data_IF_458903846853
#
_entry.id   IF_458903846853
#
_cell.length_a   1.000
_cell.length_b   1.000
_cell.length_c   1.000
_cell.angle_alpha   90.00
_cell.angle_beta   90.00
_cell.angle_gamma   90.00
#
_symmetry.space_group_name_H-M   'P 1'
#
loop_
_entity.id
_entity.type
_entity.pdbx_description
1 polymer ?
#
# COMPACT_ATOMS: atom_id res chain seq x y z
N UNK A 1 9.03 -12.87 2.94
CA UNK A 1 8.70 -13.61 0.90
C UNK A 1 9.26 -12.96 0.35
N UNK A 2 10.41 -13.13 -0.51
CA UNK A 2 10.98 -11.84 -1.44
C UNK A 2 11.09 -12.62 -2.67
N UNK A 3 10.53 -14.33 -2.98
CA UNK A 3 10.46 -14.77 -3.78
C UNK A 3 8.75 -15.14 -4.10
N UNK A 4 8.69 -15.63 -5.22
CA UNK A 4 7.03 -15.84 -5.73
C UNK A 4 7.01 -17.46 -5.00
N UNK A 5 5.71 -17.08 -4.13
CA UNK A 5 5.31 -18.42 -2.92
C UNK A 5 3.96 -18.95 -4.29
N UNK A 6 4.35 -20.59 -4.58
CA UNK A 6 3.15 -21.35 -5.70
C UNK A 6 2.87 -22.33 -4.19
N UNK A 7 1.57 -22.67 -3.89
CA UNK A 7 1.15 -23.73 -3.01
C UNK A 7 -0.12 -24.14 -3.83
N UNK A 8 0.03 -25.82 -4.37
CA UNK A 8 -0.08 -26.56 -5.12
C UNK A 8 -2.39 -26.39 -4.57
N UNK A 9 -2.19 -26.09 -3.27
CA UNK A 9 -3.99 -25.84 -2.74
C UNK A 9 -4.15 -24.81 -2.30
N UNK A 10 -3.94 -25.26 -0.34
CA UNK A 10 -4.85 -24.62 0.21
C UNK A 10 -3.15 -23.19 0.89
N UNK A 11 -2.83 -22.05 0.75
CA UNK A 11 -2.11 -20.89 1.38
C UNK A 11 -3.15 -21.08 2.29
N UNK A 12 -2.85 -21.20 3.87
CA UNK A 12 -3.28 -20.77 5.21
C UNK A 12 -2.56 -20.26 6.23
N UNK A 13 -3.05 -18.53 6.51
CA UNK A 13 -2.61 -17.84 7.43
C UNK A 13 -3.71 -18.33 8.41
N UNK A 14 -3.15 -18.51 9.61
CA UNK A 14 -3.56 -19.13 10.85
C UNK A 14 -3.04 -18.78 12.27
N UNK A 15 -3.28 -18.66 13.29
CA UNK A 15 -3.20 -18.04 14.50
C UNK A 15 -2.50 -17.01 14.90
N UNK A 16 -2.97 -16.01 14.35
CA UNK A 16 -2.45 -14.61 14.29
C UNK A 16 -0.77 -14.40 13.46
N UNK A 17 -0.59 -15.27 12.68
CA UNK A 17 0.52 -15.11 11.78
C UNK A 17 0.46 -14.18 10.62
N UNK A 18 1.55 -13.40 10.16
CA UNK A 18 1.73 -12.34 9.46
C UNK A 18 2.76 -12.94 8.70
N UNK A 19 2.24 -12.77 7.21
CA UNK A 19 3.08 -12.90 5.31
C UNK A 19 3.59 -11.74 4.97
N UNK A 20 5.27 -11.61 5.13
CA UNK A 20 5.45 -9.98 4.53
C UNK A 20 6.35 -10.36 3.45
N UNK A 21 7.00 -9.72 2.93
CA UNK A 21 8.25 -9.22 2.36
C UNK A 21 9.50 -8.15 2.41
N UNK A 22 10.65 -8.36 2.26
CA UNK A 22 11.64 -7.34 2.74
C UNK A 22 11.12 -6.13 2.02
N UNK A 23 11.39 -4.86 2.87
CA UNK A 23 11.42 -3.50 2.43
C UNK A 23 12.13 -2.87 0.97
N UNK A 24 11.79 -2.27 0.23
CA UNK A 24 11.84 -1.27 -0.78
C UNK A 24 11.90 -2.86 -1.94
N UNK A 25 11.25 -4.18 -2.13
CA UNK A 25 11.88 -5.27 -3.06
C UNK A 25 10.25 -4.59 -4.06
N UNK A 26 11.10 -4.23 -5.08
CA UNK A 26 9.82 -3.72 -6.50
C UNK A 26 9.25 -5.25 -7.27
N UNK A 27 9.40 -6.40 -6.85
CA UNK A 27 9.15 -8.04 -6.98
C UNK A 27 7.51 -7.94 -5.91
N UNK A 28 7.69 -7.19 -4.55
CA UNK A 28 6.33 -7.58 -4.05
C UNK A 28 6.23 -8.87 -3.33
N UNK A 29 5.52 -9.38 -2.76
CA UNK A 29 5.08 -10.20 -2.31
C UNK A 29 4.05 -10.60 -3.96
N UNK A 30 4.26 -11.97 -3.86
CA UNK A 30 3.36 -12.78 -5.20
C UNK A 30 2.77 -14.30 -4.46
N UNK A 31 1.59 -14.76 -4.73
CA UNK A 31 1.37 -15.95 -4.41
C UNK A 31 0.28 -15.92 -5.49
N UNK A 32 0.84 -17.09 -5.69
CA UNK A 32 -0.17 -18.16 -6.50
C UNK A 32 -0.53 -19.59 -5.62
N UNK A 33 -2.22 -19.72 -5.55
CA UNK A 33 -2.47 -20.78 -4.81
C UNK A 33 -3.96 -21.25 -5.53
N UNK A 34 -4.55 -22.33 -5.08
CA UNK A 34 -5.39 -23.12 -5.21
C UNK A 34 -6.79 -22.17 -4.54
N UNK A 35 -6.30 -22.27 -3.43
CA UNK A 35 -7.08 -21.51 -2.03
C UNK A 35 -5.92 -20.72 -1.46
N UNK A 36 -6.40 -18.88 -1.11
CA UNK A 36 -5.74 -18.78 0.17
C UNK A 36 -6.73 -18.16 0.86
N UNK A 37 -6.39 -18.72 2.57
CA UNK A 37 -7.16 -17.89 4.16
C UNK A 37 -6.54 -17.39 4.29
N UNK A 38 -6.98 -16.10 4.96
CA UNK A 38 -6.43 -15.37 5.82
C UNK A 38 -7.26 -15.27 7.35
N UNK A 39 -6.81 -16.21 7.95
CA UNK A 39 -8.34 -16.33 9.63
C UNK A 39 -8.40 -15.12 9.86
N UNK A 40 -8.96 -14.67 11.25
CA UNK A 40 -9.10 -13.66 12.00
C UNK A 40 -7.70 -13.42 12.57
N UNK A 41 -7.33 -12.46 13.14
CA UNK A 41 -6.15 -12.16 13.64
C UNK A 41 -4.93 -12.63 13.25
N UNK A 42 -4.91 -13.11 11.44
CA UNK A 42 -3.78 -13.33 11.11
C UNK A 42 -3.82 -12.02 9.96
N UNK A 43 -2.81 -11.86 9.13
CA UNK A 43 -2.49 -10.83 8.12
C UNK A 43 -1.36 -11.18 7.01
N UNK A 44 -1.64 -10.93 5.71
CA UNK A 44 -1.14 -10.51 4.50
C UNK A 44 -0.46 -8.75 4.74
N UNK A 45 0.83 -8.60 5.56
CA UNK A 45 0.91 -7.00 5.75
C UNK A 45 2.12 -7.04 5.16
N UNK A 46 2.05 -5.57 4.50
CA UNK A 46 3.14 -5.25 3.54
C UNK A 46 3.02 -3.89 3.80
N UNK A 47 3.18 -3.18 4.80
CA UNK A 47 2.97 -1.91 5.71
C UNK A 47 4.09 -1.46 5.43
N UNK A 48 4.67 -0.23 5.11
CA UNK A 48 5.69 0.33 5.45
C UNK A 48 6.71 -0.44 4.02
N UNK A 49 6.82 -1.56 3.22
CA UNK A 49 7.55 -2.02 2.70
C UNK A 49 7.82 -1.39 1.37
N UNK A 50 6.99 -0.60 1.03
CA UNK A 50 7.87 -0.38 -0.78
C UNK A 50 9.06 1.06 -0.55
N UNK A 51 8.91 1.60 -1.59
CA UNK A 51 10.35 3.06 -1.57
C UNK A 51 10.18 3.39 -0.06
N UNK A 52 11.54 3.79 0.30
CA UNK A 52 12.24 4.37 1.69
C UNK A 52 11.68 5.79 1.72
N UNK A 53 11.67 6.44 2.81
CA UNK A 53 11.23 7.43 3.20
C UNK A 53 12.90 8.23 3.09
N UNK A 54 12.73 9.79 3.27
CA UNK A 54 13.85 10.62 3.24
C UNK A 54 14.61 10.36 4.53
N UNK A 55 16.57 10.42 4.17
CA UNK A 55 17.11 10.29 5.34
C UNK A 55 17.43 9.13 4.75
N UNK A 56 16.49 8.32 4.52
CA UNK A 56 16.67 6.74 4.14
C UNK A 56 17.37 6.43 2.71
N UNK A 57 16.90 6.77 2.03
CA UNK A 57 16.90 6.58 0.38
C UNK A 57 18.49 6.98 -0.46
N UNK A 58 19.48 7.73 0.65
CA UNK A 58 19.99 8.30 0.16
C UNK A 58 20.14 9.41 -0.76
N UNK A 59 18.78 10.08 -1.15
CA UNK A 59 18.61 11.37 -1.27
C UNK A 59 18.84 12.59 -0.46
N UNK A 60 18.98 12.30 0.82
CA UNK A 60 18.95 13.32 2.12
C UNK A 60 17.77 13.60 2.41
N UNK A 61 16.85 14.59 2.33
CA UNK A 61 15.67 14.75 3.08
C UNK A 61 14.60 14.07 1.84
N UNK A 62 15.31 13.86 0.93
CA UNK A 62 13.94 13.55 -0.36
C UNK A 62 13.79 12.17 -0.25
N UNK A 63 12.59 11.69 -0.09
CA UNK A 63 11.71 10.11 -0.47
C UNK A 63 12.07 9.36 -1.50
N UNK A 64 11.89 8.29 -1.67
CA UNK A 64 12.41 7.52 -3.05
C UNK A 64 10.43 7.42 -3.93
N UNK A 65 10.96 7.50 -5.14
CA UNK A 65 9.55 6.73 -5.87
C UNK A 65 9.92 6.11 -6.68
N UNK A 66 9.41 5.72 -7.96
CA UNK A 66 9.55 4.56 -9.01
C UNK A 66 10.61 4.73 -9.40
N UNK A 67 11.07 3.20 -9.36
CA UNK A 67 12.58 3.05 -9.73
C UNK A 67 13.90 3.87 -8.96
N UNK A 68 13.44 3.78 -7.79
CA UNK A 68 14.36 4.48 -6.54
C UNK A 68 14.81 6.11 -7.68
N UNK A 69 14.09 6.88 -7.76
CA UNK A 69 14.16 7.94 -7.97
C UNK A 69 13.76 9.20 -6.84
N UNK A 70 14.04 10.27 -6.85
CA UNK A 70 14.11 11.24 -6.27
C UNK A 70 12.63 11.35 -6.05
N UNK A 71 11.57 11.23 -5.15
CA UNK A 71 10.11 11.45 -5.05
C UNK A 71 9.66 12.55 -4.18
N UNK A 72 8.89 12.70 -3.20
CA UNK A 72 8.61 13.42 -2.17
C UNK A 72 9.60 14.37 -1.67
N UNK A 73 9.96 15.69 -1.85
CA UNK A 73 10.63 16.81 -1.26
C UNK A 73 10.64 17.08 0.40
N UNK A 74 11.39 17.39 0.90
CA UNK A 74 11.28 17.89 2.40
C UNK A 74 9.83 18.23 2.56
N UNK A 75 9.63 17.44 3.44
CA UNK A 75 8.32 17.65 4.71
C UNK A 75 6.88 17.35 4.07
N UNK A 76 6.87 16.95 2.98
CA UNK A 76 5.77 16.78 1.69
C UNK A 76 5.49 14.65 1.83
N UNK A 77 4.54 14.22 2.08
CA UNK A 77 3.53 12.71 2.19
C UNK A 77 4.17 12.19 0.69
N UNK A 78 4.30 10.98 0.64
CA UNK A 78 4.64 10.07 -0.44
C UNK A 78 3.18 10.46 -1.03
N UNK A 79 3.57 9.94 -2.65
CA UNK A 79 2.06 9.78 -3.64
C UNK A 79 2.40 8.79 -4.15
N UNK A 80 0.58 7.59 -4.60
CA UNK A 80 1.14 6.68 -5.52
C UNK A 80 0.05 6.68 -5.97
N UNK A 81 -1.63 6.15 -5.17
CA UNK A 81 -2.49 6.15 -5.87
C UNK A 81 -3.38 7.32 -5.53
N UNK A 82 -3.17 8.25 -4.60
CA UNK A 82 -3.68 9.78 -4.37
C UNK A 82 -2.40 10.56 -4.03
N UNK A 83 -2.73 11.67 -4.58
CA UNK A 83 -1.82 12.89 -4.15
C UNK A 83 -1.20 13.20 -2.37
N UNK A 84 0.02 12.34 -2.28
CA UNK A 84 1.18 13.36 -1.00
C UNK A 84 0.26 14.58 -0.19
N UNK A 85 0.45 14.74 0.73
CA UNK A 85 -0.08 16.45 1.73
C UNK A 85 1.00 17.09 1.40
N UNK A 86 1.04 18.31 1.06
CA UNK A 86 1.47 18.84 0.71
C UNK A 86 2.15 20.64 2.07
N UNK A 87 3.23 20.51 2.66
CA UNK A 87 3.67 21.61 3.64
C UNK A 87 4.15 22.73 2.93
N UNK A 88 2.57 23.76 2.78
CA UNK A 88 2.98 24.85 2.50
C UNK A 88 4.03 25.75 2.79
N UNK A 89 4.23 25.80 4.12
CA UNK A 89 5.63 26.31 5.05
C UNK A 89 6.71 25.83 4.42
N UNK A 90 7.22 25.27 4.00
CA UNK A 90 8.29 24.60 3.53
C UNK A 90 9.05 25.41 2.52
N UNK A 91 8.38 26.01 1.58
CA UNK A 91 9.00 26.92 0.65
C UNK A 91 9.23 26.37 -0.66
N UNK A 92 8.09 25.65 -0.97
CA UNK A 92 8.40 25.13 -3.03
C UNK A 92 9.05 23.77 -2.32
N UNK A 93 8.97 22.78 -2.06
CA UNK A 93 9.26 21.09 -2.02
C UNK A 93 7.50 20.76 -2.73
N UNK A 94 7.29 19.79 -3.16
CA UNK A 94 6.33 19.11 -3.89
C UNK A 94 6.27 18.07 -3.51
N UNK A 95 5.16 16.78 -2.90
CA UNK A 95 5.22 15.90 -3.19
C UNK A 95 4.72 14.99 -4.44
N UNK A 96 5.27 13.74 -5.02
CA UNK A 96 6.03 12.94 -6.18
C UNK A 96 4.13 12.88 -6.81
N UNK A 97 4.29 13.21 -8.36
CA UNK A 97 3.03 13.20 -8.79
C UNK A 97 2.70 11.66 -8.50
N UNK A 98 1.10 11.28 -8.61
CA UNK A 98 0.84 10.09 -9.04
C UNK A 98 1.52 9.72 -10.29
N UNK A 99 1.12 7.91 -9.81
CA UNK A 99 1.74 6.84 -11.03
C UNK A 99 1.02 5.45 -10.83
N UNK A 100 1.49 4.58 -11.71
CA UNK A 100 1.12 3.18 -11.74
C UNK A 100 0.07 3.22 -12.64
N UNK A 101 -0.88 1.76 -12.63
CA UNK A 101 -2.06 1.80 -13.12
C UNK A 101 -2.99 1.61 -12.16
N UNK A 102 -3.92 2.11 -11.93
CA UNK A 102 -5.10 1.99 -11.49
C UNK A 102 -6.20 0.14 -11.75
N UNK A 103 -6.27 -0.05 -12.47
CA UNK A 103 -6.61 -1.26 -13.00
C UNK A 103 -5.65 -2.63 -12.77
N UNK A 104 -3.77 -2.32 -13.00
CA UNK A 104 -3.51 -3.13 -12.77
C UNK A 104 -1.91 -2.75 -11.83
N UNK A 105 -2.13 -2.46 -10.86
CA UNK A 105 -1.08 -2.01 -9.46
C UNK A 105 -0.21 -2.57 -9.43
N UNK A 106 0.88 -2.54 -10.12
CA UNK A 106 2.03 -3.19 -9.79
C UNK A 106 3.28 -2.64 -9.60
N UNK A 107 3.35 -1.41 -9.15
CA UNK A 107 4.42 -0.42 -8.31
C UNK A 107 4.35 -0.71 -6.97
N UNK A 108 5.18 -0.46 -6.30
CA UNK A 108 5.50 0.50 -4.58
C UNK A 108 4.74 1.83 -4.24
N UNK A 109 4.70 1.92 -3.10
CA UNK A 109 4.03 3.51 -2.53
C UNK A 109 5.63 3.84 -2.65
N UNK A 110 5.64 5.19 -2.63
CA UNK A 110 6.83 6.13 -2.48
C UNK A 110 6.60 6.76 -1.03
N UNK A 111 7.77 6.83 -0.69
CA UNK A 111 8.20 6.70 0.71
C UNK A 111 7.85 8.67 0.95
N UNK A 112 7.96 9.46 1.89
CA UNK A 112 7.67 10.84 1.91
C UNK A 112 8.99 11.46 2.55
N UNK A 113 8.82 12.65 2.48
CA UNK A 113 10.42 13.45 2.20
C UNK A 113 9.95 13.78 3.76
N UNK A 114 11.69 13.95 4.62
CA UNK A 114 12.03 14.06 5.83
C UNK A 114 11.82 15.59 6.32
N UNK A 115 12.15 15.80 7.18
CA UNK A 115 12.10 17.45 7.67
C UNK A 115 12.64 17.30 9.32
N UNK A 116 12.14 16.89 10.35
CA UNK A 116 13.24 16.97 11.32
C UNK A 116 13.25 15.50 12.17
N UNK A 117 13.00 14.53 11.22
CA UNK A 117 12.92 13.12 11.80
C UNK A 117 12.76 12.48 9.46
N UNK A 118 13.35 10.97 10.14
CA UNK A 118 12.67 10.67 8.82
C UNK A 118 11.33 10.46 8.11
N UNK A 119 11.27 10.71 6.67
CA UNK A 119 10.07 10.63 6.09
C UNK A 119 9.76 8.61 5.96
N UNK A 120 8.34 8.56 6.14
CA UNK A 120 7.82 7.14 5.99
C UNK A 120 7.68 6.75 4.85
N UNK A 121 8.33 5.26 5.02
CA UNK A 121 8.43 4.39 3.76
C UNK A 121 7.16 4.42 3.00
N UNK A 122 6.97 4.24 1.69
CA UNK A 122 5.50 3.82 1.41
C UNK A 122 5.24 2.14 1.28
N UNK A 123 3.72 1.84 0.91
CA UNK A 123 3.55 0.77 1.22
C UNK A 123 3.92 -0.24 0.53
N UNK A 124 3.74 -1.42 0.62
CA UNK A 124 4.73 -2.54 -0.28
C UNK A 124 3.67 -3.08 -1.31
N UNK A 125 4.32 -4.09 -2.43
CA UNK A 125 2.82 -4.72 -3.17
C UNK A 125 2.61 -6.52 -2.53
N UNK A 126 1.60 -6.22 -3.02
CA UNK A 126 0.94 -7.49 -3.25
C UNK A 126 0.64 -8.40 -4.37
N UNK A 127 0.59 -9.19 -5.02
CA UNK A 127 -0.07 -10.04 -5.94
C UNK A 127 -0.76 -11.31 -5.36
N UNK A 128 -2.06 -11.41 -5.87
CA UNK A 128 -2.75 -13.00 -5.02
C UNK A 128 -3.60 -13.74 -6.20
N UNK A 129 -2.58 -14.80 -6.84
CA UNK A 129 -3.68 -15.51 -8.08
C UNK A 129 -4.07 -16.38 -6.99
N UNK A 130 -5.27 -16.70 -7.20
CA UNK A 130 -6.16 -17.69 -6.31
C UNK A 130 -7.38 -18.03 -7.43
N UNK A 131 -7.69 -19.63 -6.99
CA UNK A 131 -9.00 -19.89 -7.35
C UNK A 131 -10.19 -19.18 -6.20
N UNK A 132 -9.74 -19.53 -5.00
CA UNK A 132 -10.66 -18.65 -3.97
C UNK A 132 -9.71 -18.03 -2.91
N UNK A 133 -10.55 -16.53 -2.60
CA UNK A 133 -9.79 -15.99 -1.68
C UNK A 133 -10.78 -16.10 -0.69
N UNK A 134 -10.52 -16.27 0.75
CA UNK A 134 -11.20 -15.96 1.80
C UNK A 134 -10.56 -15.47 2.97
N UNK A 135 -10.74 -14.31 3.12
CA UNK A 135 -10.27 -13.08 4.22
C UNK A 135 -11.19 -12.77 5.14
N UNK A 136 -11.01 -13.61 6.49
CA UNK A 136 -11.63 -13.01 7.96
C UNK A 136 -10.78 -12.26 8.31
N UNK A 137 -9.24 -11.60 8.10
CA UNK A 137 -8.07 -11.30 8.29
C UNK A 137 -7.73 -10.35 8.09
N UNK A 138 -6.59 -9.77 7.78
CA UNK A 138 -6.36 -8.37 6.78
C UNK A 138 -5.28 -8.82 6.08
N UNK A 139 -5.57 -8.08 4.47
CA UNK A 139 -4.74 -8.06 3.75
C UNK A 139 -4.03 -6.39 3.45
N UNK A 140 -3.01 -5.91 4.32
CA UNK A 140 -2.39 -4.88 4.21
C UNK A 140 -1.64 -4.28 3.32
N UNK A 141 -1.20 -2.65 2.95
CA UNK A 141 -0.38 -2.67 2.50
C UNK A 141 -0.58 -1.01 2.13
N UNK A 142 -0.16 -0.52 3.65
CA UNK A 142 -0.46 1.28 3.60
C UNK A 142 0.88 1.81 3.53
N UNK A 143 1.11 2.59 3.85
CA UNK A 143 2.23 3.59 3.98
C UNK A 143 2.56 3.72 5.48
N UNK A 144 3.89 3.71 5.42
CA UNK A 144 4.36 3.64 6.86
C UNK A 144 4.41 5.27 7.48
N UNK A 145 4.58 5.33 9.02
CA UNK A 145 4.45 6.78 9.66
C UNK A 145 6.16 7.12 9.29
N UNK A 146 6.41 8.75 9.04
CA UNK A 146 7.46 9.17 9.68
C UNK A 146 7.76 9.56 11.23
N UNK A 147 8.87 9.64 11.46
CA UNK A 147 9.57 9.66 13.32
C UNK A 147 9.56 11.39 12.94
N UNK A 148 9.41 12.41 12.32
CA UNK A 148 9.96 13.93 12.92
C UNK A 148 8.40 14.78 12.56
N UNK A 149 8.30 15.75 13.25
CA UNK A 149 7.67 16.79 13.20
C UNK A 149 7.51 17.79 11.83
N UNK A 150 6.44 17.48 10.80
CA UNK A 150 6.38 18.02 9.59
C UNK A 150 6.88 17.04 8.50
N UNK A 151 7.74 16.24 9.07
CA UNK A 151 8.15 14.76 8.12
C UNK A 151 6.88 14.35 7.00
N UNK A 152 7.06 14.08 5.80
CA UNK A 152 5.91 13.76 5.17
C UNK A 152 5.97 11.88 5.25
N UNK A 153 4.87 11.40 5.63
CA UNK A 153 4.76 10.12 5.78
C UNK A 153 4.71 9.22 4.77
N UNK A 154 5.05 7.85 4.20
CA UNK A 154 5.00 7.30 2.71
C UNK A 154 3.01 7.04 2.67
N UNK A 155 3.19 6.97 1.08
CA UNK A 155 1.92 6.70 0.41
C UNK A 155 1.69 5.05 0.80
N UNK A 156 0.32 4.49 0.18
CA UNK A 156 -0.24 3.40 0.43
C UNK A 156 0.51 2.82 -0.77
N UNK A 157 0.08 1.49 -0.64
CA UNK A 157 1.11 0.50 -1.79
C UNK A 157 0.33 -0.02 -2.39
N UNK A 158 0.07 -1.19 -3.23
CA UNK A 158 -0.82 -1.95 -4.00
C UNK A 158 -0.83 -3.29 -3.43
N UNK A 159 -2.51 -3.32 -3.83
CA UNK A 159 -3.11 -4.92 -3.56
C UNK A 159 -3.58 -5.23 -5.04
N UNK A 160 -3.32 -6.10 -5.60
CA UNK A 160 -3.92 -7.11 -6.80
C UNK A 160 -4.37 -8.39 -6.58
N UNK A 161 -5.68 -8.62 -6.76
CA UNK A 161 -6.15 -10.14 -5.81
C UNK A 161 -6.61 -9.86 -7.42
N UNK A 162 -6.33 -11.31 -7.97
CA UNK A 162 -6.80 -11.98 -9.04
C UNK A 162 -7.67 -13.65 -9.06
N UNK A 163 -8.80 -13.44 -8.54
CA UNK A 163 -9.59 -14.90 -8.05
C UNK A 163 -10.68 -15.14 -8.97
N UNK A 164 -11.35 -16.13 -8.54
CA UNK A 164 -12.92 -16.14 -9.54
C UNK A 164 -13.62 -16.23 -8.18
N UNK A 165 -13.52 -16.51 -6.48
CA UNK A 165 -14.04 -15.94 -5.72
C UNK A 165 -13.00 -15.41 -4.45
N UNK A 166 -13.74 -14.22 -4.20
CA UNK A 166 -13.40 -13.31 -3.00
C UNK A 166 -14.78 -12.88 -2.12
N UNK A 167 -14.72 -14.07 -0.39
CA UNK A 167 -15.49 -13.49 0.23
C UNK A 167 -14.73 -13.79 1.77
N UNK A 168 -15.37 -13.30 2.79
CA UNK A 168 -14.73 -13.44 4.40
C UNK A 168 -15.31 -11.95 4.89
N UNK A 169 -14.91 -11.47 6.16
CA UNK A 169 -15.57 -10.21 6.51
C UNK A 169 -14.24 -9.83 6.73
N UNK A 170 -12.84 -10.03 6.61
CA UNK A 170 -11.83 -9.29 7.34
C UNK A 170 -11.84 -8.05 5.98
N UNK A 171 -10.68 -7.70 6.39
CA UNK A 171 -10.27 -6.03 5.24
C UNK A 171 -9.61 -6.16 4.39
N UNK A 172 -9.28 -5.19 3.50
CA UNK A 172 -8.46 -4.81 2.29
C UNK A 172 -7.73 -3.61 2.72
N UNK A 173 -6.82 -2.99 2.72
CA UNK A 173 -6.46 -1.78 2.47
C UNK A 173 -5.01 -1.38 2.28
N UNK A 174 -5.11 -0.45 1.98
CA UNK A 174 -3.85 0.18 1.06
C UNK A 174 -3.83 1.54 1.67
N UNK A 175 -3.90 2.50 2.52
CA UNK A 175 -4.03 3.87 2.80
C UNK A 175 -2.85 4.17 2.91
N UNK A 176 -2.64 5.69 2.95
CA UNK A 176 -1.31 6.48 3.05
C UNK A 176 -1.52 6.54 5.13
N UNK A 177 -0.10 6.63 5.09
CA UNK A 177 0.80 6.72 6.21
C UNK A 177 0.39 7.96 6.92
N UNK A 178 -0.32 8.40 7.86
CA UNK A 178 -0.88 9.48 8.83
C UNK A 178 -1.10 9.34 10.56
N UNK A 179 -1.46 10.67 11.03
CA UNK A 179 -1.37 10.90 12.20
C UNK A 179 -0.79 11.62 12.92
N UNK A 180 -1.23 12.50 13.81
CA UNK A 180 0.13 13.15 14.54
C UNK A 180 0.26 14.67 13.93
N UNK A 181 1.58 14.81 13.85
CA UNK A 181 2.37 16.07 13.60
C UNK A 181 2.76 15.75 12.07
N UNK A 182 2.58 15.12 11.13
CA UNK A 182 2.97 15.21 10.14
C UNK A 182 2.24 15.47 9.00
N UNK A 183 2.65 15.25 7.73
CA UNK A 183 2.08 15.31 6.31
C UNK A 183 1.93 14.09 5.85
N UNK A 184 0.14 14.19 5.70
CA UNK A 184 -0.18 12.71 5.63
C UNK A 184 0.57 12.14 4.33
N UNK A 185 0.42 10.72 3.75
CA UNK A 185 0.76 10.16 2.63
C UNK A 185 -0.46 9.92 1.73
N UNK A 186 -0.46 10.10 0.55
CA UNK A 186 -1.48 9.38 -0.46
C UNK A 186 -1.75 8.43 -0.41
N UNK A 187 -3.45 8.02 -0.49
CA UNK A 187 -3.48 6.72 -0.59
C UNK A 187 -3.01 5.83 -1.67
N UNK A 188 -2.98 4.53 -2.05
CA UNK A 188 -2.63 3.19 -2.07
C UNK A 188 -3.49 2.81 -3.59
N UNK A 189 -3.18 1.57 -4.52
CA UNK A 189 -4.13 1.12 -5.44
C UNK A 189 -4.57 -0.18 -4.95
N UNK A 190 -5.74 -0.10 -4.93
CA UNK A 190 -6.42 -1.89 -5.04
C UNK A 190 -6.85 -2.15 -6.16
N UNK A 191 -7.00 -3.55 -7.24
CA UNK A 191 -7.40 -3.88 -7.95
C UNK A 191 -7.92 -5.39 -7.70
N UNK A 192 -9.24 -5.24 -7.60
CA UNK A 192 -9.97 -7.00 -7.60
C UNK A 192 -10.53 -7.42 -8.53
N UNK A 193 -10.09 -8.31 -8.98
CA UNK A 193 -10.38 -9.15 -10.31
C UNK A 193 -11.21 -10.21 -10.20
N UNK A 194 -12.63 -10.65 -10.18
CA UNK A 194 -13.32 -11.97 -9.96
C UNK A 194 -14.05 -11.95 -11.16
N UNK A 195 -14.37 -13.31 -11.37
CA UNK A 195 -14.37 -14.53 -12.51
C UNK A 195 -15.95 -14.78 -11.88
N UNK A 196 -16.53 -14.83 -11.17
CA UNK A 196 -17.72 -15.68 -10.09
C UNK A 196 -18.35 -15.11 -9.22
N UNK A 197 -17.94 -14.74 -7.89
CA UNK A 197 -18.09 -14.10 -6.65
C UNK A 197 -17.57 -13.16 -5.61
N UNK A 198 -18.15 -12.10 -5.37
CA UNK A 198 -17.31 -11.09 -4.63
C UNK A 198 -18.54 -10.98 -3.96
N UNK A 199 -18.37 -11.40 -2.31
CA UNK A 199 -19.14 -11.28 -1.06
C UNK A 199 -18.03 -10.75 -0.12
N UNK A 200 -17.37 -10.36 0.01
CA UNK A 200 -16.54 -9.28 0.79
C UNK A 200 -17.16 -7.75 1.24
N UNK A 201 -17.48 -7.43 2.29
CA UNK A 201 -18.36 -6.10 2.22
C UNK A 201 -17.38 -4.80 1.64
N UNK A 202 -17.82 -4.09 1.27
CA UNK A 202 -17.29 -2.82 0.52
C UNK A 202 -16.62 -2.12 0.95
N UNK A 203 -17.48 -1.65 2.23
CA UNK A 203 -17.07 -1.05 3.49
C UNK A 203 -15.38 -1.40 3.94
N UNK A 204 -14.78 -2.72 3.83
CA UNK A 204 -13.86 -3.14 4.58
C UNK A 204 -12.53 -3.00 3.53
N UNK A 205 -12.89 -2.15 2.14
CA UNK A 205 -11.52 -1.99 1.38
C UNK A 205 -11.26 -0.32 1.30
N UNK A 206 -10.31 -0.39 1.89
CA UNK A 206 -9.84 1.14 2.27
C UNK A 206 -8.85 1.43 1.34
N UNK A 207 -8.77 2.68 1.06
CA UNK A 207 -7.60 3.31 -0.11
C UNK A 207 -7.25 5.08 0.48
N UNK A 208 -7.46 5.45 2.00
CA UNK A 208 -7.05 6.84 1.75
C UNK A 208 -6.22 7.21 2.11
N UNK A 209 -6.37 8.42 1.87
CA UNK A 209 -5.43 9.26 1.97
C UNK A 209 -4.89 9.97 3.77
N UNK A 210 -3.79 9.36 4.27
CA UNK A 210 -3.20 10.15 5.69
C UNK A 210 -4.01 11.23 6.24
N UNK A 211 -4.17 11.54 7.70
CA UNK A 211 -4.38 12.76 8.07
C UNK A 211 -3.12 13.43 8.59
N UNK A 212 -3.05 14.32 7.94
CA UNK A 212 -1.59 15.05 8.20
C UNK A 212 -2.35 16.82 9.11
N UNK A 213 -1.63 17.19 10.00
CA UNK A 213 -1.53 18.59 10.28
C UNK A 213 -1.25 19.48 10.00
N UNK A 214 0.41 19.08 9.15
CA UNK A 214 0.57 19.60 7.79
C UNK A 214 0.41 20.19 6.31
N UNK A 215 -0.61 18.90 6.22
CA UNK A 215 -1.72 18.73 4.74
C UNK A 215 -1.89 17.25 5.05
N UNK A 216 -3.18 17.30 4.42
CA UNK A 216 -3.51 15.54 4.21
C UNK A 216 -3.32 14.98 2.57
N UNK A 217 -3.02 13.75 2.97
CA UNK A 217 -3.08 12.78 1.84
C UNK A 217 -3.99 12.93 1.04
N UNK A 218 -4.53 12.60 -0.43
CA UNK A 218 -5.36 12.23 -0.78
C UNK A 218 -6.04 10.84 -0.91
N UNK A 219 -7.33 10.42 -1.28
CA UNK A 219 -7.98 8.94 -1.53
C UNK A 219 -6.67 8.59 -2.42
N UNK A 220 -6.72 7.07 -2.70
CA UNK A 220 -6.33 6.24 -3.67
C UNK A 220 -7.20 5.93 -4.55
N UNK A 221 -7.13 4.56 -5.24
CA UNK A 221 -8.09 4.18 -6.03
C UNK A 221 -8.03 2.68 -5.75
N UNK A 222 -9.77 2.47 -6.36
CA UNK A 222 -9.91 0.76 -5.83
C UNK A 222 -10.66 0.55 -7.33
N UNK A 223 -10.12 0.14 -8.22
CA UNK A 223 -10.85 -1.34 -9.29
C UNK A 223 -11.19 -2.63 -8.83
N UNK A 224 -12.50 -2.87 -9.64
CA UNK A 224 -13.09 -4.29 -9.94
C UNK A 224 -13.00 -4.56 -11.20
N UNK A 225 -12.88 -5.50 -11.47
CA UNK A 225 -13.41 -6.00 -12.50
C UNK A 225 -13.91 -7.17 -12.66
N UNK A 226 -15.28 -7.08 -12.51
CA UNK A 226 -16.29 -8.12 -12.65
C UNK A 226 -16.06 -9.17 -13.83
N UNK A 227 -17.05 -10.73 -13.68
CA UNK A 227 -17.21 -11.25 -14.82
C UNK A 227 -17.72 -10.85 -15.99
N UNK A 228 -17.75 -10.73 -16.98
CA UNK A 228 -18.05 -9.95 -18.13
C UNK A 228 -19.70 -10.66 -18.72
N UNK A 229 -20.12 -10.27 -18.41
CA UNK A 229 -21.69 -10.83 -18.54
C UNK A 229 -22.42 -11.29 -19.71
N UNK A 230 -23.62 -12.11 -19.97
CA UNK A 230 -23.63 -13.13 -20.85
C UNK A 230 -24.05 -12.06 -22.38
#
# INVERSE_FOLDING_TARGET
ADEGLTVVDTLRLAGSSTLTHSSALESGLQITAGRVVVEVGSAIDVTGRGYLGGNRSGFGETGATLGFQPGAQRGNGGSYGGLGGHYSSSGANQPNPVYGSLTDPVELGSGGGAWSGDGGNGGGRVLIMAGTIVNDGSIIADGGESSGSASGDGSGGSIHLATRVLSGTGSIRADGGGGGTNTGGGGGRIAIRYSEAFTLPLDNIQVRGGDGFYGDGQEGTVFFDPPVGP
#
